data_IF_275438492301
#
_entry.id   IF_275438492301
#
_cell.length_a   1.000
_cell.length_b   1.000
_cell.length_c   1.000
_cell.angle_alpha   90.00
_cell.angle_beta   90.00
_cell.angle_gamma   90.00
#
_symmetry.space_group_name_H-M   'P 1'
#
loop_
_entity.id
_entity.type
_entity.pdbx_description
1 polymer ?
#
# COMPACT_ATOMS: atom_id res chain seq x y z
N UNK A 1 9.34 -4.52 1.92
CA UNK A 1 8.60 -3.74 2.72
C UNK A 1 9.42 -3.96 4.40
N UNK A 2 9.90 -4.49 5.22
CA UNK A 2 10.56 -5.15 6.18
C UNK A 2 11.79 -4.29 6.38
N UNK A 3 12.70 -4.41 5.12
CA UNK A 3 13.59 -3.66 5.35
C UNK A 3 13.73 -2.43 4.82
N UNK A 4 12.72 -1.68 3.84
CA UNK A 4 12.56 -0.17 3.93
C UNK A 4 12.13 0.22 5.22
N UNK A 5 10.91 -0.60 5.88
CA UNK A 5 10.48 -0.02 7.27
C UNK A 5 11.44 0.26 8.30
N UNK A 6 12.53 -0.86 8.14
CA UNK A 6 14.02 -0.56 8.86
C UNK A 6 14.60 0.79 8.83
N UNK A 7 14.96 0.65 7.30
CA UNK A 7 15.78 2.00 6.53
C UNK A 7 15.23 3.30 7.26
N UNK A 8 13.64 3.27 7.44
CA UNK A 8 13.66 4.95 7.46
C UNK A 8 13.07 5.00 9.07
N UNK A 9 13.34 3.87 9.91
CA UNK A 9 13.79 3.90 11.37
C UNK A 9 11.91 3.92 11.60
N UNK A 10 11.42 3.23 10.91
CA UNK A 10 9.72 3.04 11.19
C UNK A 10 9.35 2.32 12.79
N UNK A 11 10.46 1.72 13.30
CA UNK A 11 10.38 0.87 14.22
C UNK A 11 10.51 1.91 15.33
N UNK A 12 11.57 3.15 15.35
CA UNK A 12 11.53 3.55 16.62
C UNK A 12 10.32 4.52 16.52
N UNK A 13 9.17 5.37 15.26
CA UNK A 13 7.85 5.81 15.73
C UNK A 13 7.00 5.01 15.91
N UNK A 14 7.30 3.74 15.49
CA UNK A 14 5.96 2.69 16.23
C UNK A 14 6.58 2.55 17.97
N UNK A 15 7.50 2.84 18.32
CA UNK A 15 7.80 1.93 19.82
C UNK A 15 7.60 3.63 20.88
N UNK A 16 7.99 4.64 20.24
CA UNK A 16 7.31 6.03 20.82
C UNK A 16 5.98 6.35 20.63
N UNK A 17 5.41 5.77 19.60
CA UNK A 17 4.18 5.66 20.14
C UNK A 17 3.42 4.90 20.66
N UNK A 18 4.19 3.55 21.50
CA UNK A 18 3.49 3.12 22.30
C UNK A 18 3.51 3.24 23.56
N UNK A 19 4.78 4.08 23.76
CA UNK A 19 5.18 4.57 24.80
C UNK A 19 4.22 5.89 25.37
N UNK A 20 3.89 6.56 24.32
CA UNK A 20 2.84 7.38 24.65
C UNK A 20 1.75 7.39 25.21
N UNK A 21 1.26 5.87 24.18
CA UNK A 21 -0.24 5.18 24.63
C UNK A 21 -0.20 5.48 25.99
N UNK A 22 0.95 4.48 26.71
CA UNK A 22 0.82 4.77 27.80
C UNK A 22 0.86 5.80 29.19
N UNK A 23 0.73 7.10 28.21
CA UNK A 23 0.56 8.38 29.12
C UNK A 23 -0.68 8.54 28.68
N UNK A 24 -1.76 8.14 28.43
CA UNK A 24 -3.08 8.51 28.06
C UNK A 24 -3.65 8.58 29.45
N UNK A 25 -4.36 9.37 29.70
CA UNK A 25 -4.70 10.20 30.72
C UNK A 25 -6.55 9.99 30.84
N UNK A 26 -7.17 9.45 30.22
CA UNK A 26 -8.20 8.99 29.87
C UNK A 26 -7.87 7.09 30.39
N UNK A 27 -8.24 6.81 31.55
CA UNK A 27 -8.27 5.55 32.29
C UNK A 27 -9.13 4.55 31.05
N UNK A 28 -8.87 3.27 31.50
CA UNK A 28 -8.80 2.09 29.90
C UNK A 28 -10.89 2.08 30.26
N UNK A 29 -11.04 2.88 30.90
CA UNK A 29 -12.79 2.75 31.23
C UNK A 29 -13.60 3.91 30.33
N UNK A 30 -12.83 4.64 29.29
CA UNK A 30 -13.79 5.23 28.52
C UNK A 30 -14.06 5.23 27.16
N UNK A 31 -14.60 4.20 26.89
CA UNK A 31 -15.24 3.81 25.68
C UNK A 31 -15.99 4.81 25.11
N UNK A 32 -16.57 5.84 25.80
CA UNK A 32 -17.17 7.04 24.59
C UNK A 32 -15.87 7.55 23.73
N UNK A 33 -14.78 7.73 23.81
CA UNK A 33 -13.44 8.14 23.50
C UNK A 33 -13.35 7.82 22.08
N UNK A 34 -14.16 6.16 21.97
CA UNK A 34 -14.50 5.26 20.89
C UNK A 34 -15.89 6.19 20.20
N UNK A 35 -16.09 7.21 19.78
CA UNK A 35 -17.04 7.81 19.12
C UNK A 35 -16.63 7.48 17.41
N UNK A 36 -17.40 8.80 17.19
CA UNK A 36 -17.72 8.89 15.61
C UNK A 36 -16.87 9.00 14.47
N UNK A 37 -15.72 9.86 15.60
CA UNK A 37 -14.86 10.67 14.81
C UNK A 37 -13.71 9.54 14.84
N UNK A 38 -13.54 8.64 15.89
CA UNK A 38 -12.55 7.13 15.48
C UNK A 38 -12.82 6.61 14.48
N UNK A 39 -13.98 5.98 14.28
CA UNK A 39 -14.99 5.85 13.16
C UNK A 39 -14.21 6.04 11.81
N UNK A 40 -14.67 7.33 11.44
CA UNK A 40 -14.79 8.19 10.88
C UNK A 40 -12.83 8.60 10.19
N UNK A 41 -12.00 7.92 11.23
CA UNK A 41 -10.84 7.93 11.21
C UNK A 41 -10.01 7.02 10.14
N UNK A 42 -10.45 5.87 11.10
CA UNK A 42 -10.67 4.76 10.65
C UNK A 42 -10.84 4.14 8.92
N UNK A 43 -12.34 4.72 9.00
CA UNK A 43 -12.68 4.69 7.27
C UNK A 43 -11.55 5.56 6.62
N UNK A 44 -11.05 6.70 7.11
CA UNK A 44 -10.52 7.55 6.01
C UNK A 44 -8.86 6.75 5.81
N UNK A 45 -8.61 5.72 6.66
CA UNK A 45 -7.18 5.40 6.84
C UNK A 45 -7.66 3.93 5.79
N UNK A 46 -8.74 3.19 5.62
CA UNK A 46 -9.04 2.51 4.54
C UNK A 46 -9.07 2.98 3.25
N UNK A 47 -9.44 3.81 3.05
CA UNK A 47 -9.08 5.25 1.99
C UNK A 47 -8.00 4.86 1.20
N UNK A 48 -7.16 5.66 2.26
CA UNK A 48 -5.87 5.72 1.55
C UNK A 48 -4.97 4.64 1.61
N UNK A 49 -5.34 3.59 2.36
CA UNK A 49 -4.65 2.28 2.23
C UNK A 49 -4.77 1.62 0.85
N UNK A 50 -6.08 1.40 0.77
CA UNK A 50 -6.70 1.40 -0.87
C UNK A 50 -6.33 2.14 -1.93
N UNK A 51 -6.41 3.43 -1.73
CA UNK A 51 -5.49 4.04 -3.16
C UNK A 51 -3.89 3.76 -3.14
N UNK A 52 -3.34 3.57 -2.25
CA UNK A 52 -2.43 3.03 -2.06
C UNK A 52 -1.71 1.77 -2.54
N UNK A 53 -2.67 1.12 -2.68
CA UNK A 53 -2.41 -0.10 -3.07
C UNK A 53 -2.53 -0.71 -4.32
N UNK A 54 -3.76 0.31 -4.80
CA UNK A 54 -3.49 0.71 -6.09
C UNK A 54 -2.70 1.22 -7.07
N UNK A 55 -1.97 2.46 -6.55
CA UNK A 55 -0.73 3.29 -6.68
C UNK A 55 0.42 2.25 -6.90
N UNK A 56 0.69 1.19 -6.19
CA UNK A 56 1.74 0.36 -6.02
C UNK A 56 1.25 -0.20 -7.44
N UNK A 57 0.09 -1.09 -7.64
CA UNK A 57 -0.25 -2.05 -8.66
C UNK A 57 -0.05 -1.29 -10.20
N UNK A 58 -0.55 -0.29 -9.73
CA UNK A 58 -0.92 0.65 -11.31
C UNK A 58 0.30 0.56 -12.77
N UNK A 59 1.70 0.80 -12.04
CA UNK A 59 2.76 0.50 -12.98
C UNK A 59 2.85 -0.72 -13.58
N UNK A 60 2.77 -1.68 -12.97
CA UNK A 60 2.59 -3.33 -13.42
C UNK A 60 1.77 -3.53 -14.11
N UNK A 61 0.57 -3.30 -13.62
CA UNK A 61 -1.03 -3.66 -13.76
C UNK A 61 -1.04 -2.90 -15.03
N UNK A 62 -0.49 -1.72 -15.36
CA UNK A 62 -1.01 -1.17 -16.73
C UNK A 62 0.14 -1.73 -17.99
N UNK A 63 1.33 -1.97 -17.61
CA UNK A 63 2.13 -2.76 -18.35
C UNK A 63 1.13 -4.04 -18.94
N UNK A 64 1.29 -5.36 -17.81
CA UNK A 64 0.12 -6.07 -18.61
C UNK A 64 -1.11 -5.85 -19.31
N UNK A 65 -2.16 -4.59 -19.02
CA UNK A 65 -3.04 -4.41 -19.44
C UNK A 65 -2.78 -4.46 -21.65
N UNK A 66 -1.50 -3.33 -21.27
CA UNK A 66 -0.93 -3.29 -22.97
C UNK A 66 -0.91 -4.48 -23.51
N UNK A 67 0.08 -5.27 -22.49
CA UNK A 67 0.64 -6.90 -23.04
C UNK A 67 -0.73 -7.41 -23.43
N UNK A 68 -1.66 -7.65 -22.48
CA UNK A 68 -3.14 -8.69 -22.81
C UNK A 68 -3.90 -7.86 -24.18
N UNK A 69 -3.84 -6.69 -24.52
CA UNK A 69 -4.42 -5.81 -25.80
C UNK A 69 -3.48 -6.21 -27.03
N UNK A 70 -2.21 -6.12 -26.79
CA UNK A 70 -1.34 -6.55 -27.59
C UNK A 70 -1.56 -8.52 -27.96
N UNK A 71 -1.40 -9.01 -27.04
CA UNK A 71 -2.04 -10.63 -27.13
C UNK A 71 -3.32 -11.16 -27.88
N UNK A 72 -4.08 -10.07 -27.39
CA UNK A 72 -5.24 -10.10 -28.36
C UNK A 72 -5.06 -10.26 -29.70
N UNK A 73 -4.93 -8.69 -30.25
CA UNK A 73 -4.57 -8.39 -31.64
C UNK A 73 -3.77 -9.71 -32.07
N UNK A 74 -2.68 -10.37 -31.78
CA UNK A 74 -1.94 -11.46 -31.75
C UNK A 74 -3.10 -12.36 -32.36
N UNK A 75 -3.93 -13.07 -31.53
CA UNK A 75 -4.95 -13.90 -31.54
C UNK A 75 -5.52 -13.75 -32.74
N UNK A 76 -5.75 -12.47 -33.33
CA UNK A 76 -6.71 -12.58 -34.50
C UNK A 76 -6.21 -12.80 -35.69
N UNK A 77 -4.55 -12.35 -35.68
CA UNK A 77 -3.94 -11.98 -36.58
C UNK A 77 -3.10 -13.80 -37.27
N UNK A 78 -3.08 -14.51 -36.07
CA UNK A 78 -2.32 -15.07 -36.23
C UNK A 78 -3.20 -16.95 -35.42
N UNK A 79 -4.36 -16.96 -36.20
CA UNK A 79 -5.46 -17.94 -35.21
C UNK A 79 -4.91 -19.32 -34.89
N UNK A 80 -4.45 -20.11 -35.67
CA UNK A 80 -3.17 -21.07 -35.78
C UNK A 80 -2.85 -21.59 -34.39
N UNK A 81 -2.14 -20.54 -33.66
CA UNK A 81 -1.42 -20.39 -32.80
C UNK A 81 -2.28 -20.22 -31.38
N UNK A 82 -1.94 -21.52 -30.21
CA UNK A 82 -2.49 -21.02 -29.24
C UNK A 82 -1.67 -19.72 -28.42
N UNK A 83 -2.47 -18.45 -28.30
CA UNK A 83 -1.82 -17.51 -27.67
C UNK A 83 -1.41 -17.52 -26.60
N UNK A 84 -2.31 -18.33 -25.56
CA UNK A 84 -1.55 -18.93 -24.47
C UNK A 84 -0.45 -19.51 -23.98
N UNK A 85 -0.15 -20.16 -25.31
CA UNK A 85 1.53 -20.57 -25.15
C UNK A 85 2.97 -19.65 -25.59
N UNK A 86 2.49 -18.38 -26.02
CA UNK A 86 3.59 -17.25 -25.98
C UNK A 86 3.45 -16.19 -25.34
N UNK A 87 2.07 -16.24 -24.44
CA UNK A 87 1.73 -15.04 -23.92
C UNK A 87 1.71 -14.83 -22.56
N UNK A 88 1.77 -16.21 -21.73
CA UNK A 88 2.64 -16.23 -20.76
C UNK A 88 3.83 -16.00 -20.37
N UNK A 89 4.67 -17.20 -21.43
CA UNK A 89 6.24 -16.09 -21.31
C UNK A 89 6.45 -15.04 -21.45
N UNK A 90 5.67 -14.34 -22.16
CA UNK A 90 5.61 -12.57 -22.33
C UNK A 90 5.35 -11.84 -21.43
N UNK A 91 4.34 -12.36 -20.96
CA UNK A 91 3.68 -11.46 -19.58
C UNK A 91 4.76 -11.95 -18.61
N UNK A 92 5.64 -12.75 -18.19
CA UNK A 92 6.58 -13.21 -16.87
C UNK A 92 7.18 -12.20 -17.03
N UNK A 93 8.14 -12.41 -18.50
CA UNK A 93 9.44 -11.55 -18.93
C UNK A 93 8.99 -10.13 -18.54
N UNK A 94 7.84 -9.60 -19.57
CA UNK A 94 7.45 -8.24 -19.19
C UNK A 94 7.16 -7.53 -17.79
N UNK A 95 6.31 -8.25 -16.87
CA UNK A 95 5.98 -8.17 -15.57
C UNK A 95 7.69 -8.44 -14.74
N UNK A 96 8.00 -8.59 -14.97
CA UNK A 96 9.76 -8.61 -13.93
C UNK A 96 10.31 -7.73 -14.25
N UNK A 97 10.36 -7.33 -15.61
CA UNK A 97 11.08 -5.57 -15.92
C UNK A 97 10.13 -4.52 -15.43
N UNK A 98 8.76 -4.32 -15.41
CA UNK A 98 7.92 -3.47 -14.62
C UNK A 98 8.04 -3.58 -13.92
N UNK A 99 8.23 -4.38 -12.75
CA UNK A 99 8.64 -5.04 -11.44
C UNK A 99 9.98 -3.98 -10.82
N UNK A 100 10.71 -4.54 -11.83
CA UNK A 100 12.05 -3.81 -11.32
C UNK A 100 12.09 -2.24 -11.88
N UNK A 101 11.37 -2.01 -12.99
CA UNK A 101 11.11 -0.49 -13.10
C UNK A 101 10.79 0.18 -12.03
N UNK A 102 9.69 -0.35 -11.29
CA UNK A 102 8.74 -0.09 -10.39
C UNK A 102 9.71 0.02 -8.79
N UNK A 103 10.39 -0.28 -8.62
CA UNK A 103 11.28 -0.22 -7.36
C UNK A 103 11.53 0.79 -6.63
N UNK A 104 11.66 2.18 -7.63
CA UNK A 104 12.15 3.25 -7.27
C UNK A 104 11.25 4.05 -6.37
N UNK A 105 10.01 3.38 -7.17
CA UNK A 105 8.78 4.54 -6.57
C UNK A 105 7.86 3.55 -5.24
N UNK A 106 8.44 2.42 -5.41
CA UNK A 106 8.47 1.89 -4.15
C UNK A 106 9.04 2.26 -2.85
N UNK A 107 10.44 2.74 -2.74
CA UNK A 107 10.96 3.73 -1.70
C UNK A 107 9.97 4.61 -1.44
N UNK A 108 9.28 5.60 -2.49
CA UNK A 108 8.94 6.68 -2.18
C UNK A 108 7.26 6.57 -1.19
N UNK A 109 6.90 5.29 -1.82
CA UNK A 109 5.91 4.83 -1.45
C UNK A 109 5.84 4.52 0.37
N UNK A 110 6.83 3.74 0.52
CA UNK A 110 7.20 3.11 1.85
C UNK A 110 7.25 4.19 3.03
N UNK A 111 7.76 5.57 2.24
CA UNK A 111 7.71 6.39 3.23
C UNK A 111 6.90 7.45 3.59
N UNK A 112 5.55 7.09 2.44
CA UNK A 112 4.95 8.05 2.50
C UNK A 112 3.54 7.00 3.34
N UNK A 113 3.99 5.90 3.70
CA UNK A 113 3.22 4.87 4.20
C UNK A 113 3.19 4.64 6.02
N UNK A 114 4.97 5.08 6.37
CA UNK A 114 5.22 5.12 7.38
C UNK A 114 4.72 6.41 7.89
N UNK A 115 5.05 7.67 7.49
CA UNK A 115 4.49 9.22 7.47
C UNK A 115 2.78 8.51 7.68
N UNK A 116 1.86 8.60 7.15
CA UNK A 116 0.42 7.95 7.07
C UNK A 116 0.28 7.69 8.77
N UNK A 117 1.00 6.58 8.88
CA UNK A 117 0.53 5.53 9.72
C UNK A 117 0.89 5.95 11.50
N UNK A 118 2.20 7.08 11.11
CA UNK A 118 2.62 8.00 12.63
C UNK A 118 1.69 9.32 12.50
N UNK A 119 0.48 9.65 11.52
CA UNK A 119 0.02 10.54 11.59
C UNK A 119 -1.38 10.20 12.48
N UNK A 120 -1.76 8.94 11.85
CA UNK A 120 -3.37 8.10 12.34
C UNK A 120 -3.04 7.69 13.67
N UNK A 121 -1.77 7.41 13.88
CA UNK A 121 -1.76 7.10 15.48
C UNK A 121 -1.56 8.04 16.23
N UNK A 122 -1.08 9.48 16.02
CA UNK A 122 -1.03 10.72 16.20
C UNK A 122 -2.59 11.28 16.62
N UNK A 123 -3.38 11.15 15.96
CA UNK A 123 -4.67 11.64 15.73
C UNK A 123 -5.10 10.29 17.03
N UNK A 124 -5.42 9.08 16.40
CA UNK A 124 -5.98 8.59 17.51
C UNK A 124 -5.25 8.61 18.68
N UNK A 125 -4.29 9.28 19.47
CA UNK A 125 -3.71 9.49 20.56
C UNK A 125 -4.31 10.71 21.05
N UNK A 126 -4.69 11.43 20.27
CA UNK A 126 -5.16 12.94 20.84
C UNK A 126 -6.53 12.85 20.95
N UNK A 127 -7.40 11.90 20.23
CA UNK A 127 -8.43 11.47 20.46
C UNK A 127 -8.60 11.10 21.68
N UNK A 128 -7.74 10.12 22.28
CA UNK A 128 -8.13 9.74 23.54
C UNK A 128 -7.41 10.47 24.73
N UNK A 129 -6.97 11.57 24.94
CA UNK A 129 -6.80 12.86 25.51
C UNK A 129 -5.51 12.88 25.95
N UNK A 130 -4.10 12.86 25.00
CA UNK A 130 -2.83 12.68 24.98
C UNK A 130 -2.28 13.48 24.35
#
# INVERSE_FOLDING_TARGET
>A
AMTLFALVNGHYWLLLALARSFETQAGLGNLSAWSDASLATATQLGGEVLLLCVQIAAPAGGVLLVVDAAMAAVSRAVPQIPVWLIGMPAKIAVGVIALGASLPALVGVSTRMTDLSVRYLENILRLLGV
#
